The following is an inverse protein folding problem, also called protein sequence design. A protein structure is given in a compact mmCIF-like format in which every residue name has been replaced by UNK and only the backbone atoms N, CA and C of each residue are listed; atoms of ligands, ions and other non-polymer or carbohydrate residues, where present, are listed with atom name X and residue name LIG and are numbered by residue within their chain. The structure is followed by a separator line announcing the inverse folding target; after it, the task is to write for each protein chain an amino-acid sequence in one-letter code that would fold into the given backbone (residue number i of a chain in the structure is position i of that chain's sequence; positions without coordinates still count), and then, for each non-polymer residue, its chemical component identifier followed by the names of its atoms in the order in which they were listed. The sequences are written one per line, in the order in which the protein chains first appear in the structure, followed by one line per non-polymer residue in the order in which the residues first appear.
data_IF_057538198369
#
_entry.id   IF_057538198369
#
_cell.length_a   1.000
_cell.length_b   1.000
_cell.length_c   1.000
_cell.angle_alpha   90.00
_cell.angle_beta   90.00
_cell.angle_gamma   90.00
#
_symmetry.space_group_name_H-M   'P 1'
#
loop_
_entity.id
_entity.type
_entity.pdbx_description
1 polymer ?
#
# COMPACT_ATOMS: atom_id res chain seq x y z
N UNK A 1 -2.74 -16.78 10.31
CA UNK A 1 -3.51 -16.59 9.03
C UNK A 1 -2.54 -15.93 8.12
N UNK A 2 -1.84 -14.65 8.92
CA UNK A 2 -0.62 -14.06 7.72
C UNK A 2 0.51 -14.65 7.67
N UNK A 3 0.80 -15.23 8.61
CA UNK A 3 1.79 -16.54 8.69
C UNK A 3 1.89 -17.81 7.45
N UNK A 4 0.61 -18.17 7.58
CA UNK A 4 0.70 -19.55 6.42
C UNK A 4 -0.36 -18.77 5.13
N UNK A 5 -0.34 -17.40 5.06
CA UNK A 5 -0.33 -17.03 3.44
C UNK A 5 1.08 -16.46 3.25
N UNK A 6 2.23 -16.18 4.33
CA UNK A 6 3.16 -15.77 3.51
C UNK A 6 4.06 -17.30 3.23
N UNK A 7 3.90 -18.51 3.56
CA UNK A 7 4.30 -19.80 4.17
C UNK A 7 3.64 -20.15 2.68
N UNK A 8 2.31 -19.38 2.39
CA UNK A 8 1.84 -20.17 0.69
C UNK A 8 2.31 -19.36 -0.08
N UNK A 9 3.71 -18.57 -0.38
CA UNK A 9 4.43 -18.50 -1.27
C UNK A 9 5.30 -19.45 -1.74
N UNK A 10 5.67 -20.75 -1.03
CA UNK A 10 6.52 -21.45 -1.13
C UNK A 10 6.40 -22.20 -2.69
N UNK A 11 5.58 -22.51 -3.52
CA UNK A 11 5.24 -22.33 -4.64
C UNK A 11 5.39 -21.78 -5.89
N UNK A 12 5.76 -20.65 -5.42
CA UNK A 12 6.39 -19.22 -6.59
C UNK A 12 7.74 -19.91 -6.97
N UNK A 13 7.44 -19.61 -8.71
CA UNK A 13 8.94 -19.34 -8.99
C UNK A 13 9.87 -18.28 -8.38
N UNK A 14 11.29 -18.40 -8.47
CA UNK A 14 11.91 -17.51 -7.96
C UNK A 14 12.09 -17.34 -6.54
N UNK A 15 13.22 -16.04 -6.21
CA UNK A 15 13.46 -15.74 -4.75
C UNK A 15 12.21 -15.34 -3.98
N UNK A 16 11.80 -16.61 -3.02
CA UNK A 16 10.40 -16.27 -2.44
C UNK A 16 10.84 -15.69 -0.99
N UNK A 17 12.25 -15.19 -0.26
CA UNK A 17 12.14 -14.13 0.82
C UNK A 17 12.55 -13.25 0.19
N UNK A 18 12.52 -12.52 -0.89
CA UNK A 18 12.23 -11.76 -1.34
C UNK A 18 11.16 -10.90 -2.03
N UNK A 19 10.09 -12.26 -2.96
CA UNK A 19 8.50 -12.24 -2.81
C UNK A 19 7.49 -12.07 -1.28
N UNK A 20 8.43 -12.25 -0.34
CA UNK A 20 7.68 -12.74 1.13
C UNK A 20 7.96 -11.11 1.74
N UNK A 21 8.77 -10.67 1.23
CA UNK A 21 9.71 -8.99 2.10
C UNK A 21 8.50 -8.16 1.37
N UNK A 22 8.51 -8.16 -0.21
CA UNK A 22 7.91 -7.49 -1.10
C UNK A 22 6.06 -7.23 -0.31
N UNK A 23 5.74 -8.45 -0.24
CA UNK A 23 3.98 -8.87 0.40
C UNK A 23 4.38 -8.08 1.71
N UNK A 24 5.45 -7.87 2.61
CA UNK A 24 4.60 -7.25 3.80
C UNK A 24 5.21 -6.09 3.50
N UNK A 25 6.05 -5.47 2.35
CA UNK A 25 5.99 -4.46 2.46
C UNK A 25 4.54 -3.45 1.77
N UNK A 26 3.95 -3.84 0.74
CA UNK A 26 2.84 -4.45 0.08
C UNK A 26 1.67 -4.08 1.62
N UNK A 27 1.37 -5.44 2.43
CA UNK A 27 0.89 -5.05 3.48
C UNK A 27 1.01 -3.94 4.89
N UNK A 28 2.06 -3.26 5.11
CA UNK A 28 2.36 -2.26 5.50
C UNK A 28 2.35 -0.96 5.14
N UNK A 29 2.24 -0.63 3.77
CA UNK A 29 1.35 0.31 2.92
C UNK A 29 0.13 0.18 2.80
N UNK A 30 -0.46 -0.84 2.77
CA UNK A 30 -1.98 -0.68 3.13
C UNK A 30 -2.63 -0.58 4.47
N UNK A 31 -1.72 -1.34 5.32
CA UNK A 31 -2.20 -0.74 7.18
C UNK A 31 -1.89 1.33 7.24
N UNK A 32 -1.08 1.45 6.33
CA UNK A 32 -0.62 3.05 6.54
C UNK A 32 -1.57 4.05 6.12
N UNK A 33 -1.89 3.33 4.51
CA UNK A 33 -2.88 4.00 3.79
C UNK A 33 -4.43 4.96 4.32
N UNK A 34 -4.45 4.78 5.15
CA UNK A 34 -5.74 5.85 5.64
C UNK A 34 -5.33 7.02 6.82
N UNK A 35 -3.88 6.91 6.45
CA UNK A 35 -3.03 8.06 7.48
C UNK A 35 -2.13 9.23 6.23
N UNK A 36 -2.16 8.40 4.88
CA UNK A 36 -1.30 9.29 4.14
C UNK A 36 -2.01 10.70 3.38
N UNK A 37 -2.97 10.59 3.20
CA UNK A 37 -3.64 11.97 2.90
C UNK A 37 -3.40 13.12 4.20
N UNK A 38 -4.00 12.67 5.37
CA UNK A 38 -3.54 13.76 6.49
C UNK A 38 -2.07 13.87 6.89
N UNK A 39 -1.05 13.20 6.71
CA UNK A 39 -0.10 13.12 7.02
C UNK A 39 0.63 13.62 5.45
N UNK A 40 0.00 13.76 4.32
CA UNK A 40 0.94 15.03 3.14
C UNK A 40 0.19 16.03 3.28
N UNK A 41 -1.22 16.46 4.08
CA UNK A 41 -1.81 17.32 4.41
C UNK A 41 -0.75 18.42 5.21
N UNK A 42 -0.54 17.72 6.55
CA UNK A 42 0.15 18.42 7.30
C UNK A 42 1.68 18.69 7.04
N UNK A 43 2.44 18.03 5.73
CA UNK A 43 3.72 18.17 5.91
C UNK A 43 3.68 19.23 4.57
N UNK A 44 2.86 19.08 3.42
CA UNK A 44 2.82 20.22 2.73
C UNK A 44 2.94 21.54 2.76
N UNK A 45 3.19 22.49 4.32
CA UNK A 45 3.27 23.33 3.70
C UNK A 45 4.65 23.50 4.34
N UNK A 46 5.63 22.44 4.51
CA UNK A 46 7.35 21.96 4.68
C UNK A 46 8.17 21.44 3.88
N UNK A 47 7.23 21.42 2.45
CA UNK A 47 7.85 19.99 2.26
C UNK A 47 8.39 20.96 0.58
N UNK A 48 9.86 20.52 0.28
CA UNK A 48 10.23 21.35 -0.59
C UNK A 48 8.86 21.12 -2.34
N UNK A 49 9.33 22.11 -3.40
CA UNK A 49 7.94 21.82 -4.28
C UNK A 49 7.83 20.51 -4.35
N UNK A 50 6.78 20.34 -4.78
CA UNK A 50 6.56 18.85 -6.08
C UNK A 50 6.91 17.75 -4.67
N UNK A 51 7.30 17.85 -4.11
CA UNK A 51 7.99 16.46 -2.98
C UNK A 51 7.20 15.85 -2.45
N UNK A 52 5.99 16.14 -1.95
CA UNK A 52 5.00 15.54 -0.89
C UNK A 52 4.38 14.37 -1.49
N UNK A 53 4.17 13.86 -2.50
CA UNK A 53 3.84 12.98 -2.88
C UNK A 53 4.70 11.64 -3.22
N UNK A 54 6.50 12.16 -2.90
CA UNK A 54 7.16 11.41 -2.63
C UNK A 54 7.14 10.80 -1.27
N UNK A 55 7.10 11.28 -0.19
CA UNK A 55 6.88 11.04 1.29
C UNK A 55 5.85 10.09 1.72
N UNK A 56 4.74 10.47 1.07
CA UNK A 56 2.77 10.08 1.49
C UNK A 56 2.21 9.73 0.16
N UNK A 57 2.47 8.53 -0.82
CA UNK A 57 2.34 8.04 -1.74
C UNK A 57 0.91 7.80 -1.85
N UNK A 58 0.02 8.57 -2.61
CA UNK A 58 -1.69 8.29 -2.51
C UNK A 58 -2.02 7.10 -3.40
N UNK A 59 -0.82 6.17 -4.33
CA UNK A 59 -0.90 5.25 -5.06
C UNK A 59 0.49 4.22 -5.37
N UNK A 60 -0.27 3.00 -5.13
CA UNK A 60 0.79 1.56 -5.08
C UNK A 60 0.33 1.18 -6.04
N UNK A 61 1.68 1.02 -7.29
CA UNK A 61 1.83 0.17 -8.55
C UNK A 61 2.41 -1.23 -8.23
N UNK A 62 2.00 -2.04 -8.61
CA UNK A 62 2.04 -3.91 -8.34
C UNK A 62 2.42 -4.00 -9.87
N UNK A 63 3.54 -4.41 -10.48
CA UNK A 63 3.90 -4.89 -11.44
C UNK A 63 4.03 -6.44 -11.57
N UNK A 64 4.00 -7.18 -12.85
CA UNK A 64 4.29 -8.38 -12.62
C UNK A 64 3.81 -8.99 -13.78
N UNK A 65 4.39 -10.63 -13.73
CA UNK A 65 3.73 -11.53 -14.51
C UNK A 65 1.77 -11.69 -14.03
N UNK A 66 1.42 -12.53 -14.97
CA UNK A 66 -0.09 -13.05 -14.99
C UNK A 66 0.41 -14.56 -13.89
N UNK A 67 -0.66 -14.66 -12.58
CA UNK A 67 -0.49 -15.61 -11.55
C UNK A 67 0.50 -15.24 -10.42
N UNK A 68 1.09 -13.79 -10.41
CA UNK A 68 2.17 -13.35 -9.41
C UNK A 68 1.64 -13.21 -8.11
N UNK A 69 0.15 -13.54 -8.00
CA UNK A 69 -0.14 -13.20 -6.71
C UNK A 69 -0.74 -11.56 -6.29
N UNK A 70 -0.16 -10.53 -7.20
CA UNK A 70 -0.30 -9.42 -6.92
C UNK A 70 -2.07 -8.77 -6.37
N UNK A 71 -3.29 -9.33 -6.95
CA UNK A 71 -4.24 -9.02 -6.67
C UNK A 71 -4.62 -9.90 -5.85
N UNK A 72 -4.22 -10.85 -5.18
CA UNK A 72 -4.56 -11.92 -4.06
C UNK A 72 -4.04 -10.79 -2.84
N UNK A 73 -2.45 -10.96 -2.34
CA UNK A 73 -2.03 -10.03 -1.81
C UNK A 73 -2.90 -8.77 -1.45
N UNK A 74 -3.29 -7.50 -2.13
CA UNK A 74 -4.37 -6.57 -2.03
C UNK A 74 -5.65 -7.09 -1.08
N UNK A 75 -6.10 -8.17 -1.95
CA UNK A 75 -6.94 -8.64 -1.28
C UNK A 75 -7.06 -9.24 0.20
N UNK A 76 -6.02 -10.19 0.21
CA UNK A 76 -5.44 -10.53 1.93
C UNK A 76 -5.33 -9.49 2.54
N UNK A 77 -4.72 -8.49 2.09
CA UNK A 77 -4.71 -7.20 3.31
C UNK A 77 -6.33 -6.37 3.25
N UNK A 78 -7.14 -6.14 2.89
CA UNK A 78 -8.54 -5.82 2.42
C UNK A 78 -9.06 -6.83 3.56
N UNK A 79 -8.80 -8.49 3.35
CA UNK A 79 -9.41 -8.89 4.66
C UNK A 79 -9.09 -8.67 6.35
N UNK A 80 -7.66 -8.57 6.12
CA UNK A 80 -7.00 -7.65 7.28
C UNK A 80 -7.57 -6.53 8.08
N UNK A 81 -7.71 -5.73 6.89
CA UNK A 81 -8.09 -4.60 7.14
C UNK A 81 -9.84 -4.63 7.62
N UNK A 82 -10.53 -5.06 6.80
CA UNK A 82 -11.58 -4.67 6.94
C UNK A 82 -12.68 -5.93 7.61
N UNK A 83 -11.76 -7.34 7.69
CA UNK A 83 -12.75 -8.50 7.37
C UNK A 83 -13.09 -9.06 6.21
N UNK A 84 -13.34 -8.36 5.16
CA UNK A 84 -13.91 -8.71 3.46
C UNK A 84 -13.05 -7.84 2.64
N UNK A 85 -13.09 -8.78 1.20
CA UNK A 85 -12.58 -7.65 -0.09
C UNK A 85 -13.64 -7.07 -0.30
N UNK A 86 -12.76 -5.37 -0.18
CA UNK A 86 -13.72 -4.56 -1.19
C UNK A 86 -13.59 -4.69 -2.68
N UNK A 87 -14.48 -3.85 -3.01
CA UNK A 87 -15.05 -3.72 -4.78
C UNK A 87 -14.02 -3.64 -5.48
N UNK A 88 -13.50 -4.11 -6.59
CA UNK A 88 -12.62 -3.85 -7.46
C UNK A 88 -13.21 -2.76 -8.41
N UNK A 89 -12.85 -1.33 -8.46
CA UNK A 89 -12.72 -0.70 -9.16
C UNK A 89 -12.24 -1.21 -10.82
N UNK A 90 -13.11 -0.91 -11.97
CA UNK A 90 -13.01 -1.08 -13.50
C UNK A 90 -12.00 -0.25 -13.86
N UNK A 91 -11.07 -0.75 -14.99
CA UNK A 91 -9.78 0.14 -15.23
C UNK A 91 -10.25 1.48 -15.89
N UNK A 92 -11.70 1.18 -15.99
CA UNK A 92 -12.44 2.96 -16.93
C UNK A 92 -11.91 3.52 -16.09
N UNK A 93 -11.97 3.79 -14.66
CA UNK A 93 -11.99 4.83 -13.79
C UNK A 93 -10.76 5.58 -13.96
N UNK A 94 -9.78 5.11 -14.23
CA UNK A 94 -8.20 5.69 -14.42
C UNK A 94 -8.93 6.75 -15.74
N UNK A 95 -9.35 7.76 -15.41
CA UNK A 95 -9.52 8.91 -15.83
C UNK A 95 -9.35 10.42 -14.95
N UNK A 96 -8.80 11.91 -15.41
CA UNK A 96 -9.16 12.61 -14.36
C UNK A 96 -10.32 13.20 -14.00
N UNK A 97 -11.20 12.54 -14.21
CA UNK A 97 -12.42 13.19 -13.83
C UNK A 97 -13.19 12.00 -13.37
N UNK A 98 -12.96 11.04 -13.54
CA UNK A 98 -13.34 9.96 -13.04
C UNK A 98 -12.82 9.41 -11.53
N UNK A 99 -11.61 9.94 -11.54
CA UNK A 99 -11.01 9.19 -10.90
C UNK A 99 -11.21 10.16 -9.18
N UNK A 100 -11.42 11.77 -9.52
CA UNK A 100 -11.33 12.15 -8.97
C UNK A 100 -12.49 12.38 -7.92
N UNK A 101 -13.54 11.99 -8.44
CA UNK A 101 -15.18 11.26 -7.91
C UNK A 101 -14.86 10.09 -6.98
N UNK A 102 -13.90 9.26 -7.23
CA UNK A 102 -13.51 8.46 -6.10
C UNK A 102 -12.76 8.70 -4.87
N UNK A 103 -11.70 9.62 -5.11
CA UNK A 103 -10.91 9.53 -4.86
C UNK A 103 -11.66 10.63 -2.96
N UNK A 104 -12.68 11.21 -3.60
CA UNK A 104 -13.20 12.19 -2.46
C UNK A 104 -14.62 11.03 -1.42
N UNK A 105 -14.88 10.13 -2.13
CA UNK A 105 -15.75 9.38 -1.97
C UNK A 105 -15.37 8.34 -1.15
N UNK A 106 -14.27 7.46 -1.13
CA UNK A 106 -13.54 6.64 -0.71
C UNK A 106 -12.90 6.94 0.67
N UNK A 107 -13.11 7.83 1.15
CA UNK A 107 -12.69 8.32 2.82
C UNK A 107 -11.27 7.67 3.64
N UNK A 108 -10.14 7.71 2.68
CA UNK A 108 -8.77 6.90 3.23
C UNK A 108 -8.65 5.27 3.18
N UNK A 109 -10.03 4.66 2.36
CA UNK A 109 -9.54 3.11 1.92
C UNK A 109 -8.75 2.79 0.93
N UNK A 110 -8.10 1.74 0.92
CA UNK A 110 -7.15 1.24 0.05
C UNK A 110 -8.35 0.69 -0.70
N UNK A 111 -8.19 0.90 -2.24
CA UNK A 111 -8.83 0.57 -3.31
C UNK A 111 -8.17 -0.25 -4.31
N UNK A 112 -8.24 -1.05 -4.98
CA UNK A 112 -8.02 -2.24 -5.84
C UNK A 112 -8.46 -1.69 -7.41
N UNK A 113 -7.16 -1.56 -8.25
CA UNK A 113 -7.90 -1.16 -9.63
C UNK A 113 -7.04 -2.20 -10.48
N UNK A 114 -7.48 -3.33 -10.69
CA UNK A 114 -6.76 -4.83 -11.37
C UNK A 114 -6.65 -4.84 -12.60
N UNK A 115 -5.58 -5.08 -13.09
CA UNK A 115 -5.11 -5.10 -14.52
C UNK A 115 -5.13 -3.86 -15.47
N UNK A 116 -4.06 -3.15 -14.80
CA UNK A 116 -4.09 -1.88 -15.52
C UNK A 116 -3.42 -1.72 -17.09
N UNK A 117 -4.04 -1.65 -17.99
CA UNK A 117 -3.27 -1.84 -19.05
C UNK A 117 -2.46 -0.21 -19.43
N UNK A 118 -1.86 -0.38 -20.51
CA UNK A 118 -0.64 0.54 -20.97
C UNK A 118 -1.42 1.78 -21.21
N UNK A 119 -2.62 1.65 -22.43
CA UNK A 119 -3.34 3.03 -22.90
C UNK A 119 -3.97 3.94 -21.42
N UNK A 120 -4.26 3.13 -20.17
CA UNK A 120 -4.52 3.84 -18.85
C UNK A 120 -3.82 4.91 -18.50
N UNK A 121 -2.76 3.73 -18.61
CA UNK A 121 -1.17 4.69 -17.31
C UNK A 121 -0.75 5.89 -18.18
N UNK A 122 -1.38 6.17 -19.64
CA UNK A 122 -1.06 7.52 -19.89
C UNK A 122 -1.61 8.94 -19.28
N UNK A 123 -2.50 8.39 -18.23
CA UNK A 123 -3.60 9.56 -17.74
C UNK A 123 -3.27 9.41 -16.06
N UNK A 124 -2.14 8.51 -15.37
CA UNK A 124 -1.90 8.32 -14.26
C UNK A 124 -0.85 9.48 -13.84
N UNK A 125 -0.50 10.01 -14.85
CA UNK A 125 0.61 11.81 -14.72
C UNK A 125 -0.18 12.82 -14.48
N UNK A 126 -1.43 12.64 -14.49
CA UNK A 126 -2.15 14.32 -14.65
C UNK A 126 -2.83 13.87 -13.20
N UNK A 127 -3.05 12.61 -12.68
CA UNK A 127 -4.00 12.17 -11.73
C UNK A 127 -3.45 12.10 -10.68
N UNK A 128 -1.96 11.91 -10.92
CA UNK A 128 -1.08 11.72 -9.77
C UNK A 128 -0.54 13.53 -9.32
N UNK A 129 -0.52 14.40 -10.68
CA UNK A 129 -0.29 15.52 -9.95
C UNK A 129 -1.25 16.67 -9.45
N UNK A 130 -2.50 16.09 -9.91
CA UNK A 130 -3.71 16.91 -8.92
C UNK A 130 -3.77 16.52 -7.95
N UNK A 131 -3.23 15.76 -7.22
CA UNK A 131 -3.52 15.18 -6.22
C UNK A 131 -3.27 16.20 -5.27
N UNK A 132 -1.87 16.96 -5.20
CA UNK A 132 -1.29 18.16 -4.30
C UNK A 132 -2.71 19.15 -4.12
N UNK A 133 -3.30 19.48 -4.88
CA UNK A 133 -4.31 20.55 -5.50
C UNK A 133 -5.46 20.35 -4.36
N UNK A 134 -5.85 19.03 -4.28
CA UNK A 134 -7.20 18.29 -3.78
C UNK A 134 -6.82 18.01 -2.34
N UNK A 135 -5.45 17.80 -2.00
CA UNK A 135 -5.65 17.82 -0.44
C UNK A 135 -4.66 18.87 0.30
N UNK A 136 -4.78 19.65 -0.21
CA UNK A 136 -4.56 21.29 0.15
C UNK A 136 -5.77 22.00 0.07
N UNK A 137 -6.98 21.58 -0.49
CA UNK A 137 -8.24 21.88 -0.42
C UNK A 137 -8.68 21.67 0.88
N UNK A 138 -7.87 20.77 1.82
CA UNK A 138 -9.01 19.89 2.97
C UNK A 138 -9.49 18.69 2.65
N UNK A 139 -8.92 17.96 1.48
CA UNK A 139 -9.49 16.88 1.41
C UNK A 139 -8.51 15.62 1.40
N UNK A 140 -8.38 15.74 3.16
CA UNK A 140 -7.27 15.33 4.17
C UNK A 140 -8.24 13.38 4.26
N UNK A 141 -9.22 13.52 3.55
CA UNK A 141 -10.25 11.75 3.85
C UNK A 141 -9.72 11.42 2.20
N UNK A 142 -9.13 11.71 1.65
CA UNK A 142 -8.38 11.11 0.20
C UNK A 142 -8.03 9.85 0.24
N UNK A 143 -8.61 8.81 -0.50
CA UNK A 143 -8.60 7.13 -0.88
C UNK A 143 -7.36 7.16 -0.93
N UNK A 144 -6.47 5.62 -1.09
CA UNK A 144 -5.29 5.37 -1.51
C UNK A 144 -5.46 4.43 -3.02
N UNK A 145 -4.66 4.51 -3.62
CA UNK A 145 -5.01 3.47 -5.13
C UNK A 145 -4.10 2.35 -5.14
N UNK A 146 -4.77 1.13 -4.97
CA UNK A 146 -3.89 0.17 -5.34
C UNK A 146 -3.83 -0.57 -7.02
N UNK A 147 -3.03 -0.33 -7.65
CA UNK A 147 -2.88 -0.53 -9.32
C UNK A 147 -2.22 -1.67 -9.66
N UNK A 148 -2.50 -3.25 -10.42
CA UNK A 148 -2.25 -4.15 -10.47
C UNK A 148 -1.61 -3.57 -11.96
N UNK A 149 -1.05 -4.39 -12.31
CA UNK A 149 -0.35 -4.19 -14.23
C UNK A 149 0.22 -5.79 -14.48
N UNK A 150 -0.48 -6.15 -15.59
CA UNK A 150 1.58 -7.31 -16.24
C UNK A 150 2.09 -6.59 -16.68
N UNK A 151 3.49 -7.17 -17.61
CA UNK A 151 4.67 -7.09 -17.72
C UNK A 151 4.87 -5.93 -18.52
N UNK A 152 5.84 -5.24 -18.38
CA UNK A 152 6.15 -4.31 -19.94
C UNK A 152 5.67 -2.89 -20.06
N UNK A 153 5.36 -2.62 -18.87
CA UNK A 153 4.96 -1.30 -18.97
C UNK A 153 5.99 -0.01 -18.25
N UNK A 154 6.48 1.01 -19.12
CA UNK A 154 7.09 2.37 -19.03
C UNK A 154 6.38 2.73 -18.09
N UNK A 155 6.81 3.29 -17.06
CA UNK A 155 5.98 4.71 -16.06
C UNK A 155 7.01 5.89 -16.50
N UNK A 156 6.46 6.48 -16.44
CA UNK A 156 6.42 8.03 -16.82
C UNK A 156 7.36 8.52 -15.32
N UNK A 157 8.99 9.15 -15.43
CA UNK A 157 9.80 9.36 -14.27
C UNK A 157 8.79 10.75 -13.24
N UNK A 158 7.76 11.13 -13.71
CA UNK A 158 6.74 11.89 -12.89
C UNK A 158 5.75 10.72 -11.80
N UNK A 159 4.98 10.02 -12.57
CA UNK A 159 4.46 8.53 -11.79
C UNK A 159 5.69 8.32 -10.82
N UNK A 160 6.63 7.79 -11.38
CA UNK A 160 7.34 6.69 -10.07
C UNK A 160 7.98 7.54 -8.91
N UNK A 161 7.99 9.55 -9.04
CA UNK A 161 8.33 10.20 -7.86
C UNK A 161 7.35 10.24 -7.06
N UNK A 162 6.17 10.00 -7.31
CA UNK A 162 4.85 10.42 -6.65
C UNK A 162 4.19 8.63 -6.38
N UNK A 163 4.71 7.77 -6.56
CA UNK A 163 3.99 6.51 -6.40
C UNK A 163 5.04 5.46 -5.53
N UNK A 164 4.63 4.69 -5.18
CA UNK A 164 5.09 3.49 -4.55
C UNK A 164 5.07 2.18 -5.65
N UNK A 165 5.90 1.98 -6.45
CA UNK A 165 6.63 0.88 -7.28
C UNK A 165 7.20 -0.51 -7.12
N UNK A 166 6.13 -1.53 -7.04
CA UNK A 166 6.57 -2.83 -6.21
C UNK A 166 6.35 -3.86 -7.97
N UNK A 167 8.07 -4.50 -7.78
CA UNK A 167 7.86 -5.45 -9.27
C UNK A 167 7.85 -6.75 -8.47
N UNK A 168 7.01 -7.75 -8.65
CA UNK A 168 6.64 -9.30 -8.49
C UNK A 168 6.84 -10.01 -9.58
N UNK A 169 8.49 -10.74 -9.46
CA UNK A 169 8.71 -11.85 -10.72
C UNK A 169 8.25 -12.95 -10.68
N UNK A 170 7.89 -12.90 -9.56
CA UNK A 170 7.31 -14.12 -9.27
C UNK A 170 6.06 -15.08 -9.69
N UNK A 171 5.93 -16.17 -10.27
CA UNK A 171 4.81 -16.76 -10.80
C UNK A 171 4.27 -17.92 -10.45
N UNK A 172 3.02 -18.04 -10.18
CA UNK A 172 2.81 -19.21 -9.79
C UNK A 172 2.56 -20.32 -11.02
N UNK A 173 2.58 -21.76 -11.10
CA UNK A 173 2.63 -22.94 -12.16
C UNK A 173 1.51 -22.90 -12.43
N UNK A 174 0.32 -23.21 -13.82
CA UNK A 174 -0.76 -22.87 -13.78
C UNK A 174 -1.31 -24.04 -13.39
N UNK A 175 -1.07 -25.40 -13.06
CA UNK A 175 -1.34 -26.36 -12.53
C UNK A 175 -1.69 -26.88 -11.31
N UNK A 176 -0.77 -25.56 -10.38
CA UNK A 176 -1.06 -25.42 -8.90
C UNK A 176 -2.03 -24.06 -8.92
N UNK A 177 -2.39 -23.26 -9.58
CA UNK A 177 -3.10 -22.16 -9.66
C UNK A 177 -4.43 -21.98 -8.70
N UNK A 178 -4.85 -22.99 -9.61
CA UNK A 178 -6.65 -23.60 -9.54
C UNK A 178 -6.72 -24.24 -8.28
N UNK A 179 -5.70 -24.99 -7.37
CA UNK A 179 -5.68 -25.74 -5.82
C UNK A 179 -5.32 -23.99 -5.42
N UNK A 180 -4.79 -23.43 -5.46
CA UNK A 180 -4.46 -22.75 -4.61
C UNK A 180 -5.49 -21.65 -4.32
N UNK A 181 -6.10 -21.15 -5.23
CA UNK A 181 -6.73 -19.99 -5.25
C UNK A 181 -7.77 -20.77 -4.01
N UNK A 182 -8.24 -21.60 -4.34
CA UNK A 182 -9.16 -22.73 -3.14
C UNK A 182 -8.99 -22.10 -1.98
N UNK A 183 -7.44 -22.55 -1.49
CA UNK A 183 -6.99 -22.57 -0.09
C UNK A 183 -6.89 -21.05 0.36
N UNK A 184 -6.52 -20.48 -0.72
CA UNK A 184 -6.34 -18.98 -0.12
C UNK A 184 -7.88 -18.59 -0.01
N UNK A 185 -8.48 -18.46 -0.77
CA UNK A 185 -9.86 -18.17 -0.57
C UNK A 185 -10.48 -18.29 0.91
N UNK A 186 -10.35 -19.71 1.51
CA UNK A 186 -10.37 -20.45 2.40
C UNK A 186 -10.21 -19.95 3.49
N UNK A 187 -8.66 -19.48 3.79
CA UNK A 187 -7.41 -19.01 4.84
C UNK A 187 -8.20 -17.36 4.32
N UNK A 188 -8.35 -16.63 3.60
CA UNK A 188 -9.26 -15.30 3.28
C UNK A 188 -10.50 -15.41 4.23
N UNK A 189 -11.20 -16.27 4.44
CA UNK A 189 -12.33 -16.39 5.08
C UNK A 189 -12.53 -16.32 6.97
N UNK A 190 -10.97 -16.91 6.67
CA UNK A 190 -10.69 -17.20 8.54
C UNK A 190 -9.97 -16.08 8.96
N UNK A 191 -9.61 -15.18 8.33
CA UNK A 191 -8.82 -13.71 8.56
C UNK A 191 -9.99 -12.76 8.99
N UNK A 192 -9.87 -12.41 10.52
CA UNK A 192 -10.06 -11.22 11.19
C UNK A 192 -9.20 -10.09 11.15
N UNK A 193 -10.11 -8.63 11.34
CA UNK A 193 -8.88 -7.59 11.22
C UNK A 193 -8.61 -7.46 13.10
N UNK A 194 -8.30 -8.39 14.15
CA UNK A 194 -7.68 -8.04 15.03
C UNK A 194 -6.50 -7.68 14.87
N UNK A 195 -5.10 -7.66 14.15
CA UNK A 195 -4.12 -7.35 13.88
C UNK A 195 -4.21 -6.28 13.50
N UNK A 196 -5.06 -5.40 12.35
CA UNK A 196 -5.08 -4.18 11.70
C UNK A 196 -5.48 -3.26 13.26
N UNK A 197 -7.02 -3.61 13.81
CA UNK A 197 -7.11 -2.48 15.10
C UNK A 197 -6.18 -2.82 15.84
N UNK A 198 -5.53 -3.82 16.30
CA UNK A 198 -4.41 -3.68 17.34
C UNK A 198 -3.30 -2.17 16.70
N UNK A 199 -2.84 -2.52 15.16
CA UNK A 199 -2.27 -2.27 14.96
C UNK A 199 -2.35 -0.13 14.97
N UNK A 200 -3.73 0.14 14.41
CA UNK A 200 -4.30 0.67 14.66
C UNK A 200 -4.28 1.83 15.98
N UNK A 201 -4.55 1.03 16.64
CA UNK A 201 -4.84 1.56 18.17
C UNK A 201 -3.39 2.45 18.33
N UNK A 202 -2.39 1.32 18.27
CA UNK A 202 -0.87 2.17 18.56
C UNK A 202 -0.72 2.86 17.25
N UNK A 203 -1.19 2.66 16.10
CA UNK A 203 -0.68 3.83 15.44
C UNK A 203 -1.72 5.53 15.65
N UNK A 204 -2.73 5.44 15.94
CA UNK A 204 -3.05 6.55 16.61
C UNK A 204 -2.48 7.35 17.43
N UNK A 205 -1.58 6.74 18.82
CA UNK A 205 -0.87 7.53 19.79
C UNK A 205 0.21 8.00 19.03
N UNK A 206 0.44 7.28 18.35
CA UNK A 206 1.96 8.10 17.41
C UNK A 206 2.03 8.54 16.26
N UNK A 207 0.53 8.99 15.92
CA UNK A 207 0.54 9.72 14.80
C UNK A 207 0.37 10.78 14.87
N UNK A 208 0.21 11.52 15.63
CA UNK A 208 -0.54 13.12 16.05
C UNK A 208 1.30 13.51 16.44
N UNK A 209 2.08 12.55 17.21
CA UNK A 209 3.58 12.81 17.53
C UNK A 209 4.29 12.98 16.72
N UNK A 210 4.25 11.80 15.64
CA UNK A 210 4.70 12.13 14.57
C UNK A 210 4.31 13.47 13.30
N UNK A 211 3.46 13.93 13.46
CA UNK A 211 3.08 15.01 12.62
C UNK A 211 3.53 16.20 13.45
N UNK A 212 3.29 16.10 14.53
CA UNK A 212 4.07 17.20 15.48
C UNK A 212 5.33 17.49 15.12
N UNK A 213 6.36 16.25 15.50
CA UNK A 213 8.21 16.16 14.39
C UNK A 213 8.06 16.74 13.35
N UNK A 214 7.31 15.98 12.16
CA UNK A 214 7.34 16.63 10.84
C UNK A 214 7.18 18.14 11.12
N UNK A 215 6.53 18.96 11.65
CA UNK A 215 6.49 20.61 11.32
C UNK A 215 7.20 21.17 12.30
N UNK A 216 8.33 20.59 13.19
CA UNK A 216 9.16 21.16 14.11
C UNK A 216 10.18 22.13 13.49
N UNK A 217 10.52 22.87 13.82
CA UNK A 217 12.03 23.92 13.47
C UNK A 217 13.23 23.52 13.43
N UNK A 218 13.25 22.33 13.97
CA UNK A 218 14.79 22.02 14.52
C UNK A 218 14.92 21.34 13.52
N UNK A 219 13.84 20.38 12.69
CA UNK A 219 14.57 19.71 11.35
C UNK A 219 14.60 19.89 9.98
N UNK A 220 14.35 21.43 9.74
CA UNK A 220 14.64 22.17 8.83
C UNK A 220 16.03 22.22 8.27
N UNK A 221 16.73 22.10 9.42
CA UNK A 221 17.92 21.98 9.33
C UNK A 221 18.65 21.36 8.23
N UNK A 222 18.35 20.18 8.96
CA UNK A 222 19.20 18.71 8.74
C UNK A 222 18.99 17.65 7.33
N UNK A 223 18.50 18.27 6.31
CA UNK A 223 17.74 17.51 5.72
C UNK A 223 17.31 16.11 5.92
N UNK A 224 16.68 16.14 6.60
CA UNK A 224 15.66 14.95 7.51
C UNK A 224 14.59 15.06 6.58
N UNK A 225 13.43 14.37 6.29
CA UNK A 225 12.90 13.58 5.70
C UNK A 225 11.59 12.37 6.64
N UNK A 226 10.08 12.97 6.84
CA UNK A 226 9.69 11.94 7.81
C UNK A 226 9.63 10.58 6.74
N UNK A 227 9.62 9.33 7.91
CA UNK A 227 9.19 8.00 7.34
C UNK A 227 8.85 7.53 7.22
N UNK A 228 7.48 7.57 7.70
CA UNK A 228 6.10 6.99 8.14
C UNK A 228 6.59 5.33 8.14
N UNK A 229 7.02 4.90 7.15
CA UNK A 229 7.10 3.40 7.04
C UNK A 229 7.80 2.75 8.19
N UNK A 230 9.05 3.67 8.27
CA UNK A 230 9.88 3.02 9.55
C UNK A 230 9.50 3.14 11.12
N UNK A 231 8.23 4.38 10.75
CA UNK A 231 6.99 3.84 12.21
C UNK A 231 6.00 3.11 12.31
N UNK A 232 5.46 2.95 11.31
CA UNK A 232 4.58 1.54 10.92
C UNK A 232 5.08 0.10 10.65
N UNK A 233 6.08 0.13 10.51
CA UNK A 233 6.87 -1.38 10.64
C UNK A 233 7.15 -1.66 11.87
N UNK A 234 7.76 -0.43 13.01
CA UNK A 234 8.15 -1.02 14.39
C UNK A 234 6.71 -1.04 15.19
N UNK A 235 5.90 -0.38 14.55
CA UNK A 235 4.60 -0.54 15.27
C UNK A 235 3.82 -1.67 15.31
N UNK A 236 4.29 -2.59 14.07
CA UNK A 236 3.45 -3.56 13.39
C UNK A 236 3.93 -4.59 13.93
N UNK A 237 5.72 -4.75 14.28
CA UNK A 237 6.58 -5.90 15.20
C UNK A 237 6.13 -5.83 16.32
N UNK A 238 5.45 -4.33 16.82
CA UNK A 238 5.54 -4.78 18.41
C UNK A 238 4.39 -5.25 18.59
N UNK A 239 2.84 -5.34 17.67
CA UNK A 239 1.94 -5.60 17.69
C UNK A 239 2.07 -6.98 17.09
N UNK A 240 3.04 -7.78 16.68
CA UNK A 240 3.32 -9.02 16.64
C UNK A 240 3.70 -9.70 17.98
N UNK A 241 4.69 -9.11 18.29
CA UNK A 241 5.25 -9.39 19.43
C UNK A 241 4.54 -9.77 20.49
N UNK A 242 3.54 -8.85 21.02
CA UNK A 242 2.74 -8.84 21.96
C UNK A 242 1.92 -10.34 22.24
N UNK A 243 1.40 -10.64 20.89
CA UNK A 243 1.02 -11.88 20.74
C UNK A 243 1.38 -13.21 20.60
N UNK A 244 2.95 -13.16 21.46
CA UNK A 244 3.99 -13.90 21.71
C UNK A 244 4.26 -15.05 20.66
N UNK A 245 4.29 -14.32 19.35
CA UNK A 245 4.18 -15.35 18.04
C UNK A 245 5.73 -14.31 17.94
N UNK A 246 7.19 -15.61 17.33
CA UNK A 246 7.91 -15.29 16.59
C UNK A 246 8.23 -14.28 15.10
N UNK A 247 8.83 -13.10 15.26
CA UNK A 247 8.74 -12.06 13.99
C UNK A 247 9.34 -13.03 12.67
N UNK A 248 8.36 -13.43 11.93
CA UNK A 248 8.52 -13.61 10.41
C UNK A 248 9.72 -13.22 10.05
N UNK A 249 10.78 -13.95 9.21
CA UNK A 249 12.23 -12.82 9.00
C UNK A 249 11.81 -11.73 8.17
N UNK A 250 10.92 -11.53 7.35
CA UNK A 250 10.30 -10.64 5.93
C UNK A 250 9.77 -9.49 7.37
N UNK A 251 9.46 -9.35 8.31
CA UNK A 251 9.36 -8.53 9.20
C UNK A 251 10.19 -7.71 10.29
N UNK A 252 11.30 -8.51 10.28
CA UNK A 252 12.54 -8.45 11.17
C UNK A 252 13.28 -7.32 10.31
N UNK A 253 13.22 -7.21 8.81
CA UNK A 253 13.67 -6.49 7.96
C UNK A 253 13.36 -4.80 8.19
N UNK A 254 12.99 -4.39 8.60
CA UNK A 254 12.07 -3.05 8.52
C UNK A 254 12.86 -2.22 9.63
N UNK A 255 13.57 -2.64 10.68
CA UNK A 255 14.43 -2.15 11.73
C UNK A 255 15.93 -1.59 10.93
#
# INVERSE_FOLDING_TARGET
CLYQYLDGTEGFTGDIKKLQETYTKILLYMFLSPFMAKLRYDYSPYAPENSVGKYFPMYMIIRGPKSGGKSSIIRTGQHLMFGKSLHTLPTSVISPIKLDAYKVGIKGCPVLIDDVTNSRFRYLKDIVKSDDALIRGHNINHGTFLITTNDGQVLDPSVIKRTLVFTIPNQLAEDESVKRDSSFAQLQKKMGNALYRAFLHRMFDEIDAFSDYMVSDTKKMDGWFPDIFKVGAKILQKVIADVDMELYPSIKLFT
#
